data_IF_717301371405
#
_entry.id   IF_717301371405
#
_cell.length_a   1.000
_cell.length_b   1.000
_cell.length_c   1.000
_cell.angle_alpha   90.00
_cell.angle_beta   90.00
_cell.angle_gamma   90.00
#
_symmetry.space_group_name_H-M   'P 1'
#
loop_
_entity.id
_entity.type
_entity.pdbx_description
1 polymer ?
#
# COMPACT_ATOMS: atom_id res chain seq x y z
N UNK A 1 -25.04 8.33 -22.54
CA UNK A 1 -23.75 8.47 -22.61
C UNK A 1 -23.00 7.24 -21.81
N UNK A 2 -22.14 6.38 -22.54
CA UNK A 2 -21.70 5.55 -22.68
C UNK A 2 -20.44 5.28 -21.49
N UNK A 3 -20.39 4.68 -20.32
CA UNK A 3 -19.51 4.89 -18.92
C UNK A 3 -19.02 3.75 -19.33
N UNK A 4 -16.80 3.92 -19.28
CA UNK A 4 -15.87 3.56 -19.68
C UNK A 4 -15.33 2.85 -18.50
N UNK A 5 -15.17 3.70 -17.26
CA UNK A 5 -14.27 3.33 -16.08
C UNK A 5 -15.10 4.19 -14.91
N UNK A 6 -15.19 3.80 -13.67
CA UNK A 6 -15.96 4.34 -12.68
C UNK A 6 -13.94 3.96 -10.88
N UNK A 7 -14.03 5.02 -10.91
CA UNK A 7 -13.22 4.91 -9.64
C UNK A 7 -13.82 5.07 -8.60
N UNK A 8 -12.77 5.51 -7.64
CA UNK A 8 -13.38 6.17 -5.83
C UNK A 8 -14.51 7.42 -6.44
N UNK A 9 -13.36 8.42 -6.64
CA UNK A 9 -13.90 9.67 -7.00
C UNK A 9 -14.12 10.01 -8.16
N UNK A 10 -13.80 9.29 -9.21
CA UNK A 10 -14.36 9.82 -10.85
C UNK A 10 -15.13 8.82 -11.69
N UNK A 11 -15.74 9.22 -12.33
CA UNK A 11 -16.26 8.63 -13.21
C UNK A 11 -15.41 9.09 -15.08
N UNK A 12 -15.38 7.79 -15.78
CA UNK A 12 -14.92 8.15 -16.96
C UNK A 12 -15.75 7.70 -17.93
N UNK A 13 -16.30 8.73 -18.65
CA UNK A 13 -17.08 8.44 -20.07
C UNK A 13 -16.88 8.79 -21.41
N UNK A 14 -17.56 8.30 -22.61
CA UNK A 14 -17.11 8.92 -24.12
C UNK A 14 -17.44 10.96 -23.89
N UNK A 15 -16.64 11.56 -24.41
CA UNK A 15 -17.35 12.70 -24.67
C UNK A 15 -18.00 12.95 -25.31
N UNK A 16 -18.68 14.18 -25.20
CA UNK A 16 -20.34 14.57 -26.47
C UNK A 16 -20.06 16.18 -26.77
N UNK A 17 -20.81 16.42 -27.56
CA UNK A 17 -20.94 17.73 -27.92
C UNK A 17 -21.27 18.79 -26.54
N UNK A 18 -22.09 18.11 -25.73
CA UNK A 18 -22.16 18.99 -24.87
C UNK A 18 -20.90 19.21 -23.91
N UNK A 19 -19.62 18.70 -24.01
CA UNK A 19 -18.78 18.94 -22.97
C UNK A 19 -17.48 19.87 -23.88
N UNK A 20 -18.49 20.51 -24.78
CA UNK A 20 -17.51 21.54 -25.28
C UNK A 20 -16.88 22.88 -24.70
N UNK A 21 -18.22 22.98 -23.90
CA UNK A 21 -17.68 24.59 -22.95
C UNK A 21 -16.38 23.85 -21.55
N UNK A 22 -16.54 22.67 -21.29
CA UNK A 22 -15.40 22.60 -20.16
C UNK A 22 -14.28 21.96 -21.28
N UNK A 23 -14.31 21.47 -22.79
CA UNK A 23 -13.01 21.15 -23.54
C UNK A 23 -12.66 23.33 -24.03
N UNK A 24 -13.38 23.68 -23.76
CA UNK A 24 -12.86 25.41 -24.04
C UNK A 24 -12.08 25.83 -22.83
N UNK A 25 -12.59 25.44 -21.83
CA UNK A 25 -12.11 26.26 -20.56
C UNK A 25 -10.99 25.55 -20.05
N UNK A 26 -10.69 24.24 -20.37
CA UNK A 26 -9.26 23.66 -20.40
C UNK A 26 -8.10 23.77 -21.23
N UNK A 27 -8.56 23.58 -23.10
CA UNK A 27 -7.66 23.66 -23.84
C UNK A 27 -7.64 25.30 -24.72
N UNK A 28 -8.38 25.81 -24.16
CA UNK A 28 -7.95 27.76 -24.74
C UNK A 28 -7.24 28.47 -23.50
N UNK A 29 -7.23 27.51 -22.11
CA UNK A 29 -6.12 28.25 -21.01
C UNK A 29 -4.99 28.09 -21.20
N UNK A 30 -3.82 29.01 -21.55
CA UNK A 30 -2.72 29.14 -21.74
C UNK A 30 -1.62 27.80 -20.58
N UNK A 31 -2.24 28.65 -19.57
CA UNK A 31 -1.40 27.91 -17.89
C UNK A 31 -1.63 26.46 -18.22
N UNK A 32 -2.77 25.98 -19.12
CA UNK A 32 -3.10 24.25 -18.76
C UNK A 32 -2.09 23.63 -20.16
N UNK A 33 -2.03 24.72 -20.97
CA UNK A 33 -1.95 24.48 -22.28
C UNK A 33 -0.03 24.50 -22.49
N UNK A 34 0.37 25.03 -21.10
CA UNK A 34 1.34 25.24 -21.29
C UNK A 34 2.78 23.96 -22.30
N UNK A 35 2.34 23.02 -21.67
CA UNK A 35 3.13 22.01 -22.46
C UNK A 35 3.70 21.83 -23.90
N UNK A 36 2.35 22.66 -24.26
CA UNK A 36 2.38 22.60 -26.17
C UNK A 36 2.63 23.89 -26.84
N UNK A 37 3.72 23.24 -27.94
CA UNK A 37 3.65 24.30 -29.07
C UNK A 37 3.03 25.60 -29.38
N UNK A 38 1.49 25.30 -29.34
CA UNK A 38 0.46 25.42 -30.07
C UNK A 38 -0.51 26.52 -29.08
N UNK A 39 -1.15 27.25 -29.63
CA UNK A 39 -2.50 28.22 -29.05
C UNK A 39 -3.25 27.37 -29.85
N UNK A 40 -4.74 26.87 -28.92
CA UNK A 40 -5.56 26.32 -29.42
C UNK A 40 -6.72 27.44 -29.45
N UNK A 41 -7.84 27.21 -30.93
CA UNK A 41 -8.52 27.89 -31.36
C UNK A 41 -9.77 26.94 -30.54
N UNK A 42 -11.34 28.05 -31.03
CA UNK A 42 -12.73 27.28 -30.97
C UNK A 42 -12.48 25.81 -31.55
N UNK A 43 -12.27 25.98 -32.97
CA UNK A 43 -12.13 25.05 -34.26
C UNK A 43 -11.56 24.33 -33.73
N UNK A 44 -10.09 24.06 -33.09
CA UNK A 44 -9.56 23.21 -32.74
C UNK A 44 -10.29 22.36 -31.85
N UNK A 45 -10.85 22.79 -30.78
CA UNK A 45 -11.87 22.31 -29.70
C UNK A 45 -12.48 21.07 -30.48
N UNK A 46 -13.52 21.93 -31.31
CA UNK A 46 -14.35 21.02 -31.88
C UNK A 46 -13.68 20.00 -32.78
N UNK A 47 -12.42 19.71 -33.26
CA UNK A 47 -11.87 18.96 -34.14
C UNK A 47 -11.29 18.30 -33.00
N UNK A 48 -10.71 18.53 -32.09
CA UNK A 48 -10.02 17.62 -30.86
C UNK A 48 -11.99 16.70 -30.54
N UNK A 49 -12.43 17.07 -30.42
CA UNK A 49 -13.50 16.39 -29.45
C UNK A 49 -13.89 15.70 -30.86
N UNK A 50 -14.11 15.84 -32.37
CA UNK A 50 -14.64 15.01 -33.18
C UNK A 50 -13.67 13.76 -33.88
N UNK A 51 -12.28 14.06 -32.89
CA UNK A 51 -11.14 12.96 -33.54
C UNK A 51 -11.34 11.99 -32.51
N UNK A 52 -11.73 12.26 -31.49
CA UNK A 52 -12.05 11.19 -30.41
C UNK A 52 -13.15 10.86 -30.57
N UNK A 53 -14.32 11.22 -30.73
CA UNK A 53 -15.36 10.35 -30.76
C UNK A 53 -15.07 9.45 -32.42
N UNK A 54 -13.78 9.85 -33.17
CA UNK A 54 -13.31 8.60 -34.40
C UNK A 54 -13.04 7.69 -33.95
N UNK A 55 -12.04 8.38 -32.88
CA UNK A 55 -11.38 6.80 -31.90
C UNK A 55 -12.42 5.96 -31.63
N UNK A 56 -13.42 6.21 -30.65
CA UNK A 56 -13.86 5.59 -30.04
C UNK A 56 -14.59 4.39 -30.89
N UNK A 57 -15.54 5.31 -31.94
CA UNK A 57 -15.81 3.84 -33.96
C UNK A 57 -14.22 3.35 -34.11
N UNK A 58 -13.20 3.66 -34.37
CA UNK A 58 -12.43 2.63 -34.82
C UNK A 58 -11.36 2.16 -33.96
N UNK A 59 -10.82 2.33 -32.78
CA UNK A 59 -10.22 1.72 -31.66
C UNK A 59 -10.59 1.49 -30.76
N UNK A 60 -12.30 1.64 -30.36
CA UNK A 60 -12.87 1.33 -29.12
C UNK A 60 -12.71 2.29 -27.94
N UNK A 61 -11.53 2.81 -28.60
CA UNK A 61 -11.63 3.79 -26.55
C UNK A 61 -10.55 5.24 -27.66
N UNK A 62 -10.59 6.05 -26.42
CA UNK A 62 -10.01 7.47 -27.07
C UNK A 62 -9.83 8.12 -25.80
N UNK A 63 -9.33 9.73 -25.39
CA UNK A 63 -9.28 9.86 -24.54
C UNK A 63 -11.47 10.45 -23.67
N UNK A 64 -11.24 10.43 -22.76
CA UNK A 64 -12.43 10.27 -22.46
C UNK A 64 -12.80 11.35 -21.22
N UNK A 65 -13.90 11.97 -20.74
CA UNK A 65 -14.24 13.03 -20.19
C UNK A 65 -14.23 12.46 -18.42
N UNK A 66 -13.86 13.21 -17.65
CA UNK A 66 -13.13 13.00 -16.46
C UNK A 66 -14.44 13.67 -15.73
N UNK A 67 -14.96 13.09 -15.12
CA UNK A 67 -16.47 13.89 -13.65
C UNK A 67 -15.99 13.35 -12.67
N UNK A 68 -16.00 14.41 -11.95
CA UNK A 68 -16.23 14.10 -10.50
C UNK A 68 -17.79 13.33 -10.34
N UNK A 69 -17.77 11.81 -9.31
CA UNK A 69 -18.77 11.65 -8.92
C UNK A 69 -19.96 11.99 -8.01
N UNK A 70 -19.01 12.94 -7.31
CA UNK A 70 -19.61 13.93 -6.27
C UNK A 70 -21.08 14.91 -6.84
N UNK A 71 -20.22 15.45 -7.62
CA UNK A 71 -20.56 16.86 -8.74
C UNK A 71 -21.36 17.05 -9.69
N UNK A 72 -20.76 15.98 -10.44
CA UNK A 72 -21.31 15.59 -11.74
C UNK A 72 -20.26 16.44 -12.56
N UNK A 73 -19.44 16.89 -11.97
CA UNK A 73 -18.58 18.38 -12.73
C UNK A 73 -17.28 17.90 -13.47
N UNK A 74 -17.22 17.67 -15.33
CA UNK A 74 -16.24 17.36 -15.71
C UNK A 74 -14.97 18.32 -15.35
N UNK A 75 -13.95 17.46 -14.78
CA UNK A 75 -12.65 17.89 -14.48
C UNK A 75 -11.46 17.87 -15.43
N UNK A 76 -11.61 17.31 -16.42
CA UNK A 76 -11.05 17.21 -17.30
C UNK A 76 -10.92 16.20 -18.44
N UNK A 77 -9.99 15.70 -19.17
CA UNK A 77 -9.83 14.44 -19.88
C UNK A 77 -8.44 13.54 -19.33
N UNK A 78 -9.17 12.37 -19.85
CA UNK A 78 -7.86 10.94 -19.45
C UNK A 78 -8.48 9.83 -20.75
N UNK A 79 -7.21 9.01 -21.02
CA UNK A 79 -7.54 7.78 -21.81
C UNK A 79 -6.50 7.42 -22.06
N UNK A 80 -6.88 6.51 -23.32
CA UNK A 80 -5.40 5.97 -24.09
C UNK A 80 -5.89 6.11 -25.93
N UNK A 81 -4.75 6.27 -26.23
CA UNK A 81 -4.64 6.86 -27.45
C UNK A 81 -2.89 6.13 -28.44
N UNK A 82 -3.26 5.42 -29.50
CA UNK A 82 -2.02 5.55 -30.11
C UNK A 82 -1.07 6.31 -30.68
N UNK A 83 -0.09 6.26 -30.27
CA UNK A 83 0.74 7.22 -30.44
C UNK A 83 1.39 7.06 -31.33
N UNK A 84 2.71 8.17 -32.47
CA UNK A 84 4.04 7.66 -32.96
C UNK A 84 5.02 7.28 -32.41
N UNK A 85 5.92 7.03 -31.72
CA UNK A 85 7.20 7.38 -31.35
C UNK A 85 8.24 6.77 -31.76
N UNK A 86 9.06 7.72 -32.50
CA UNK A 86 10.14 7.06 -33.57
C UNK A 86 9.72 6.22 -34.79
N UNK A 87 8.80 6.22 -34.95
CA UNK A 87 8.01 4.81 -36.08
C UNK A 87 7.49 3.62 -35.87
N UNK A 88 7.15 3.62 -34.09
CA UNK A 88 7.02 2.94 -33.56
C UNK A 88 5.37 3.04 -33.28
N UNK A 89 4.56 2.69 -32.94
CA UNK A 89 3.26 2.86 -32.11
C UNK A 89 3.58 2.14 -30.87
N UNK A 90 3.07 3.65 -30.12
CA UNK A 90 2.90 3.42 -28.95
C UNK A 90 1.53 3.60 -28.50
N UNK A 91 0.83 2.83 -27.16
CA UNK A 91 -0.22 2.96 -26.43
C UNK A 91 -0.16 3.78 -24.97
N UNK A 92 -0.52 4.92 -25.66
CA UNK A 92 -0.24 6.24 -24.32
C UNK A 92 -1.51 6.33 -23.36
N UNK A 93 -1.13 6.64 -22.45
CA UNK A 93 -1.59 7.27 -21.42
C UNK A 93 -1.56 8.52 -20.88
N UNK A 94 -2.66 9.46 -21.98
CA UNK A 94 -3.29 11.15 -21.72
C UNK A 94 -3.61 11.12 -20.57
N UNK A 95 -3.69 12.44 -20.09
CA UNK A 95 -4.17 13.15 -19.30
C UNK A 95 -4.04 14.84 -19.34
N UNK A 96 -5.57 15.39 -19.12
CA UNK A 96 -5.06 16.63 -19.06
C UNK A 96 -6.51 17.31 -17.66
N UNK A 97 -6.30 17.89 -17.35
CA UNK A 97 -6.64 18.63 -15.98
C UNK A 97 -7.06 20.20 -16.07
N UNK A 98 -8.45 20.97 -15.90
CA UNK A 98 -8.67 22.33 -15.74
C UNK A 98 -8.02 22.22 -14.55
N UNK A 99 -7.08 23.66 -14.58
CA UNK A 99 -6.26 24.13 -13.74
C UNK A 99 -6.79 24.11 -11.95
N UNK A 100 -7.63 24.55 -11.10
CA UNK A 100 -8.68 24.38 -10.31
C UNK A 100 -8.45 22.95 -10.02
N UNK A 101 -8.59 22.21 -10.63
CA UNK A 101 -8.33 20.56 -9.93
C UNK A 101 -7.00 20.23 -10.07
N UNK A 102 -5.79 20.73 -9.88
CA UNK A 102 -5.05 20.52 -10.34
C UNK A 102 -4.49 19.98 -8.32
N UNK A 103 -2.80 19.49 -8.47
CA UNK A 103 -2.61 18.85 -7.41
C UNK A 103 -3.58 18.29 -6.18
N UNK A 104 -4.87 17.91 -6.44
CA UNK A 104 -6.07 17.14 -5.85
C UNK A 104 -5.81 15.39 -5.82
N UNK A 105 -4.93 15.17 -7.07
CA UNK A 105 -4.76 13.53 -7.27
C UNK A 105 -5.35 13.01 -8.50
N UNK A 106 -6.38 13.86 -9.32
CA UNK A 106 -7.17 13.13 -9.49
C UNK A 106 -6.12 12.39 -11.43
N UNK A 107 -5.39 13.41 -11.57
CA UNK A 107 -4.55 13.17 -13.00
C UNK A 107 -3.95 11.43 -12.60
N UNK A 108 -3.64 10.92 -11.04
CA UNK A 108 -2.92 10.09 -10.75
C UNK A 108 -3.98 8.67 -10.75
N UNK A 109 -5.17 9.11 -10.32
CA UNK A 109 -6.54 8.09 -10.43
C UNK A 109 -6.78 7.76 -11.48
N UNK A 110 -6.75 8.92 -12.61
CA UNK A 110 -7.60 8.89 -13.55
C UNK A 110 -6.42 7.89 -14.60
N UNK A 111 -5.42 8.13 -14.73
CA UNK A 111 -4.10 7.34 -15.52
C UNK A 111 -3.64 6.20 -14.80
N UNK A 112 -4.18 5.30 -13.79
CA UNK A 112 -4.03 4.31 -13.33
C UNK A 112 -5.20 3.67 -14.02
N UNK A 113 -6.53 4.07 -13.34
CA UNK A 113 -7.64 3.47 -14.43
C UNK A 113 -7.58 3.33 -15.95
N UNK A 114 -6.99 4.52 -16.40
CA UNK A 114 -6.23 4.14 -17.75
C UNK A 114 -5.54 2.77 -17.69
N UNK A 115 -4.52 2.87 -17.54
CA UNK A 115 -3.38 2.11 -17.38
C UNK A 115 -4.00 0.35 -16.95
N UNK A 116 -4.82 0.06 -15.70
CA UNK A 116 -5.27 -1.06 -15.49
C UNK A 116 -6.87 -1.39 -16.40
N UNK A 117 -7.27 -0.52 -17.31
CA UNK A 117 -8.18 -0.65 -18.82
C UNK A 117 -7.44 -1.23 -19.87
N UNK A 118 -6.13 -0.63 -19.81
CA UNK A 118 -5.26 -1.79 -21.05
C UNK A 118 -5.00 -2.49 -20.26
N UNK A 119 -4.31 -3.08 -19.46
CA UNK A 119 -4.11 -4.63 -19.58
C UNK A 119 -5.44 -5.06 -19.30
N UNK A 120 -6.43 -5.12 -18.00
CA UNK A 120 -7.57 -6.09 -18.02
C UNK A 120 -8.49 -6.49 -19.05
N UNK A 121 -8.57 -5.65 -20.17
CA UNK A 121 -9.74 -5.29 -20.71
C UNK A 121 -9.17 -5.02 -22.33
N UNK A 122 -8.41 -4.66 -22.87
CA UNK A 122 -7.37 -4.29 -24.08
C UNK A 122 -6.50 -5.23 -23.88
N UNK A 123 -5.89 -6.25 -23.21
CA UNK A 123 -5.03 -7.50 -23.25
C UNK A 123 -3.86 -6.55 -23.49
N UNK A 124 -3.08 -5.05 -23.43
CA UNK A 124 -2.45 -4.74 -23.99
C UNK A 124 -1.01 -5.02 -22.72
N UNK A 125 0.49 -5.46 -23.26
CA UNK A 125 1.55 -5.79 -22.74
C UNK A 125 1.92 -5.07 -22.28
N UNK A 126 1.99 -3.59 -22.66
CA UNK A 126 2.55 -2.74 -21.95
C UNK A 126 1.49 -0.95 -22.65
N UNK A 127 1.77 0.05 -21.83
CA UNK A 127 1.08 1.40 -21.89
C UNK A 127 2.23 2.38 -21.28
N UNK A 128 2.18 3.40 -22.36
CA UNK A 128 3.09 4.20 -22.43
C UNK A 128 2.64 5.74 -22.15
N UNK A 129 3.23 6.88 -21.52
CA UNK A 129 2.98 8.42 -21.62
C UNK A 129 4.18 9.00 -22.43
N UNK A 130 3.81 10.17 -23.27
CA UNK A 130 5.09 10.50 -23.83
C UNK A 130 5.40 12.08 -23.12
N UNK A 131 5.92 12.35 -22.57
CA UNK A 131 5.85 13.40 -21.89
C UNK A 131 7.16 14.56 -21.97
N UNK A 132 6.86 15.98 -22.11
CA UNK A 132 8.28 16.90 -22.49
C UNK A 132 9.05 17.20 -21.48
N UNK A 133 10.10 17.03 -21.31
CA UNK A 133 11.17 16.68 -20.59
C UNK A 133 11.08 17.49 -19.40
N UNK A 134 10.73 19.12 -19.42
CA UNK A 134 10.45 20.30 -18.45
C UNK A 134 9.00 19.50 -17.68
N UNK A 135 8.36 18.83 -17.89
CA UNK A 135 7.28 18.82 -17.33
C UNK A 135 6.92 17.92 -16.18
N UNK A 136 7.58 18.38 -14.82
CA UNK A 136 7.52 17.44 -14.30
C UNK A 136 6.41 17.17 -13.12
N UNK A 137 5.25 17.89 -13.38
CA UNK A 137 4.02 16.96 -13.16
C UNK A 137 3.56 15.75 -13.68
N UNK A 138 3.42 16.17 -15.01
CA UNK A 138 3.53 14.71 -15.76
C UNK A 138 4.19 13.61 -15.34
N UNK A 139 5.63 14.01 -15.40
CA UNK A 139 6.83 13.16 -14.84
C UNK A 139 6.26 12.56 -13.57
N UNK A 140 5.73 12.92 -12.72
CA UNK A 140 5.32 12.07 -11.34
C UNK A 140 4.10 11.71 -11.43
N UNK A 141 3.02 11.93 -12.28
CA UNK A 141 2.01 11.59 -12.53
C UNK A 141 2.31 9.93 -13.19
N UNK A 142 3.43 9.95 -13.73
CA UNK A 142 3.60 8.61 -14.54
C UNK A 142 4.40 7.95 -13.73
N UNK A 143 5.68 8.11 -12.85
CA UNK A 143 5.84 7.45 -11.87
C UNK A 143 5.26 6.71 -10.95
N UNK A 144 3.97 8.16 -10.42
CA UNK A 144 3.36 6.79 -9.37
C UNK A 144 2.36 5.98 -9.94
N UNK A 145 1.84 5.91 -11.27
CA UNK A 145 1.61 4.59 -12.26
C UNK A 145 2.26 4.04 -12.34
N UNK A 146 3.47 3.53 -11.94
CA UNK A 146 4.53 2.59 -12.02
C UNK A 146 5.48 2.88 -13.50
N UNK A 147 5.54 3.75 -14.02
CA UNK A 147 6.03 4.04 -15.36
C UNK A 147 7.32 4.31 -14.60
N UNK A 148 8.52 3.56 -15.70
CA UNK A 148 9.63 4.13 -15.73
C UNK A 148 10.30 4.70 -17.12
N UNK A 149 11.49 5.38 -17.20
CA UNK A 149 11.45 6.09 -18.46
C UNK A 149 12.44 4.90 -19.14
N UNK A 150 11.81 4.99 -20.32
CA UNK A 150 12.55 3.72 -21.26
C UNK A 150 13.00 4.46 -22.35
N UNK A 151 13.16 5.88 -22.69
CA UNK A 151 14.14 6.56 -23.44
C UNK A 151 13.97 8.05 -23.61
N UNK A 152 14.43 9.39 -24.40
CA UNK A 152 14.56 10.20 -24.22
C UNK A 152 14.96 10.29 -26.06
N UNK A 153 13.68 11.23 -26.23
CA UNK A 153 13.64 11.53 -27.72
C UNK A 153 12.82 13.04 -28.22
N UNK A 154 13.14 13.70 -29.81
CA UNK A 154 12.80 14.74 -30.27
C UNK A 154 11.15 14.21 -30.67
N UNK A 155 9.91 14.78 -30.30
CA UNK A 155 8.56 14.69 -31.07
C UNK A 155 8.78 16.56 -32.03
N UNK A 156 8.45 16.41 -33.32
CA UNK A 156 7.36 17.29 -33.99
C UNK A 156 6.79 17.63 -33.83
N UNK A 157 6.05 18.87 -33.05
CA UNK A 157 4.93 19.56 -33.18
C UNK A 157 4.84 20.66 -34.31
N UNK A 158 3.84 21.07 -35.06
CA UNK A 158 4.01 22.02 -35.55
C UNK A 158 5.39 22.53 -36.46
N UNK A 159 6.26 21.35 -36.67
CA UNK A 159 7.46 21.54 -37.05
C UNK A 159 8.48 21.98 -36.30
N UNK A 160 8.07 22.39 -34.96
CA UNK A 160 8.95 22.49 -33.50
C UNK A 160 8.84 21.27 -33.38
N UNK A 161 11.08 21.45 -33.20
CA UNK A 161 11.44 20.11 -32.23
C UNK A 161 11.16 20.64 -30.76
N UNK A 162 10.88 18.86 -30.17
CA UNK A 162 10.38 19.49 -28.66
C UNK A 162 10.93 18.41 -28.04
N UNK A 163 11.70 18.47 -27.11
CA UNK A 163 11.94 17.00 -26.59
C UNK A 163 11.53 16.47 -25.18
N UNK A 164 10.74 15.29 -25.53
CA UNK A 164 10.57 14.07 -24.56
C UNK A 164 11.03 13.00 -24.20
N UNK A 165 10.04 12.38 -22.99
CA UNK A 165 10.55 11.31 -22.71
C UNK A 165 9.35 10.38 -23.06
N UNK A 166 9.84 8.69 -23.11
CA UNK A 166 8.78 7.76 -23.29
C UNK A 166 8.86 7.25 -21.76
N UNK A 167 7.83 6.97 -20.82
CA UNK A 167 7.52 6.91 -19.90
C UNK A 167 7.15 5.21 -20.14
N UNK A 168 7.09 4.09 -19.18
CA UNK A 168 6.48 2.59 -19.65
C UNK A 168 6.43 1.96 -18.74
N UNK A 169 5.38 1.01 -18.26
CA UNK A 169 5.58 0.12 -17.57
C UNK A 169 4.57 -0.68 -18.37
N UNK A 170 5.35 -1.51 -17.84
CA UNK A 170 4.66 -3.10 -18.29
C UNK A 170 3.72 -4.25 -17.53
N UNK A 171 2.52 -5.12 -17.93
CA UNK A 171 1.48 -5.36 -17.19
C UNK A 171 2.19 -6.41 -16.15
N UNK A 172 3.49 -6.84 -16.60
CA UNK A 172 4.04 -7.98 -15.24
C UNK A 172 5.12 -7.11 -14.43
N UNK A 173 4.89 -5.43 -14.62
CA UNK A 173 5.35 -4.67 -13.59
C UNK A 173 4.29 -4.49 -12.37
N UNK A 174 2.73 -4.74 -12.17
CA UNK A 174 1.89 -4.08 -11.92
C UNK A 174 1.41 -5.30 -10.93
N UNK A 175 2.21 -5.38 -9.51
CA UNK A 175 1.55 -6.36 -8.67
C UNK A 175 -0.18 -5.59 -8.07
N UNK A 176 -1.02 -6.92 -7.46
CA UNK A 176 -2.10 -6.56 -7.04
C UNK A 176 -2.02 -6.09 -5.67
N UNK A 177 -2.11 -4.83 -5.75
CA UNK A 177 -1.91 -3.97 -4.62
C UNK A 177 -3.16 -3.91 -3.57
N UNK A 178 -4.87 -3.94 -4.32
CA UNK A 178 -5.64 -4.91 -3.61
C UNK A 178 -5.26 -6.30 -2.47
N UNK A 179 -5.16 -7.16 -3.09
CA UNK A 179 -4.50 -8.32 -2.26
C UNK A 179 -3.47 -8.31 -1.13
N UNK A 180 -2.19 -7.62 -1.73
CA UNK A 180 -1.24 -6.61 -0.46
C UNK A 180 -1.81 -6.45 0.47
N UNK A 181 -2.89 -5.29 0.17
CA UNK A 181 -3.51 -4.18 1.52
C UNK A 181 -4.26 -5.42 2.05
N UNK A 182 -4.87 -6.10 1.58
CA UNK A 182 -5.39 -6.70 2.21
C UNK A 182 -5.11 -7.56 3.18
N UNK A 183 -3.76 -8.55 3.11
CA UNK A 183 -3.23 -9.10 3.47
C UNK A 183 -2.43 -8.49 4.59
N UNK A 184 -2.24 -6.90 4.40
CA UNK A 184 -1.88 -6.55 5.14
C UNK A 184 -2.33 -6.16 6.37
N UNK A 185 -3.64 -5.64 6.38
CA UNK A 185 -4.71 -5.33 7.38
C UNK A 185 -4.99 -7.07 8.09
N UNK A 186 -5.01 -8.22 7.04
CA UNK A 186 -5.32 -9.10 7.94
C UNK A 186 -4.25 -9.44 8.88
N UNK A 187 -2.69 -10.01 8.76
CA UNK A 187 -1.71 -9.73 9.52
C UNK A 187 -1.36 -8.62 10.75
N UNK A 188 -1.34 -7.33 9.92
CA UNK A 188 -2.09 -6.59 11.10
C UNK A 188 -3.11 -6.71 12.27
N UNK A 189 -4.08 -7.26 12.10
CA UNK A 189 -5.13 -7.67 13.17
C UNK A 189 -5.00 -8.87 14.05
N UNK A 190 -3.74 -9.26 13.50
CA UNK A 190 -2.99 -10.63 14.72
C UNK A 190 -1.84 -10.26 14.73
N UNK A 191 -2.23 -10.21 16.53
CA UNK A 191 -1.21 -9.98 17.52
C UNK A 191 0.13 -10.87 17.46
N UNK A 192 1.12 -10.35 17.26
CA UNK A 192 2.02 -11.52 17.12
C UNK A 192 3.60 -10.76 18.07
N UNK A 193 3.50 -10.02 19.26
CA UNK A 193 4.79 -10.07 19.59
C UNK A 193 5.57 -11.21 19.66
N UNK A 194 6.98 -10.71 19.96
CA UNK A 194 8.64 -12.28 20.01
C UNK A 194 7.55 -12.67 21.02
N UNK A 195 7.96 -14.22 20.99
CA UNK A 195 7.35 -14.99 21.79
C UNK A 195 5.66 -15.88 21.36
N UNK A 196 5.01 -15.08 21.07
CA UNK A 196 3.85 -14.95 20.38
C UNK A 196 3.04 -15.27 19.35
N UNK A 197 3.55 -15.72 18.51
CA UNK A 197 3.78 -15.37 17.15
C UNK A 197 2.79 -16.72 16.56
N UNK A 198 2.15 -17.64 16.76
CA UNK A 198 1.64 -18.91 16.50
C UNK A 198 0.78 -18.25 15.55
N UNK A 199 -0.28 -17.71 15.37
CA UNK A 199 -1.09 -17.16 15.11
C UNK A 199 -1.50 -16.76 13.78
N UNK A 200 0.21 -15.67 14.00
CA UNK A 200 0.50 -15.08 12.31
C UNK A 200 1.40 -16.36 11.57
N UNK A 201 1.66 -17.07 12.32
CA UNK A 201 2.45 -18.17 12.08
C UNK A 201 1.09 -19.47 10.56
N UNK A 202 0.50 -19.69 11.70
CA UNK A 202 -0.78 -20.55 10.97
C UNK A 202 -1.65 -19.66 10.19
N UNK A 203 -1.49 -18.22 10.27
CA UNK A 203 -2.11 -17.75 8.77
C UNK A 203 -1.42 -17.32 7.52
N UNK A 204 -0.06 -17.31 7.92
CA UNK A 204 0.23 -17.52 6.92
C UNK A 204 0.81 -18.98 6.23
N UNK A 205 0.49 -20.13 6.93
CA UNK A 205 0.51 -21.57 6.52
C UNK A 205 -0.70 -21.36 5.95
N UNK A 206 -1.66 -21.19 6.51
CA UNK A 206 -3.16 -21.17 5.82
C UNK A 206 -3.28 -20.59 4.06
N UNK A 207 -2.73 -19.27 4.65
CA UNK A 207 -3.11 -18.70 3.02
C UNK A 207 -1.82 -18.91 2.25
N UNK A 208 -0.50 -19.54 2.30
CA UNK A 208 0.26 -20.00 1.38
C UNK A 208 -0.28 -21.11 0.67
N UNK A 209 -0.79 -21.90 1.34
CA UNK A 209 -1.50 -23.15 1.00
C UNK A 209 -2.64 -23.26 0.07
N UNK A 210 -3.32 -22.30 0.36
CA UNK A 210 -4.68 -21.51 -0.59
C UNK A 210 -4.35 -21.18 -1.54
N UNK A 211 -2.95 -20.50 -2.03
CA UNK A 211 -2.40 -20.42 -2.96
C UNK A 211 -1.68 -21.21 -3.53
N UNK A 212 -2.02 -22.53 -3.29
CA UNK A 212 -1.34 -23.71 -3.77
C UNK A 212 0.19 -23.90 -3.62
N UNK A 213 0.88 -23.30 -2.61
CA UNK A 213 2.11 -23.79 -2.38
C UNK A 213 1.91 -24.97 -1.44
N UNK A 214 3.13 -25.26 -1.02
CA UNK A 214 3.18 -25.96 0.46
C UNK A 214 4.20 -25.65 1.63
N UNK A 215 3.60 -24.71 2.38
CA UNK A 215 4.65 -23.81 3.20
C UNK A 215 5.09 -25.14 4.45
N UNK A 216 5.85 -24.93 5.49
CA UNK A 216 6.34 -25.86 6.30
C UNK A 216 6.34 -24.57 7.40
N UNK A 217 6.17 -24.89 8.86
CA UNK A 217 6.62 -23.95 10.09
C UNK A 217 7.95 -24.63 10.05
N UNK A 218 8.62 -23.70 10.54
CA UNK A 218 10.22 -23.81 10.87
C UNK A 218 10.05 -24.03 12.44
N UNK A 219 11.34 -24.73 12.73
CA UNK A 219 11.83 -25.01 14.29
C UNK A 219 11.82 -24.40 15.20
N UNK A 220 11.97 -22.64 14.76
CA UNK A 220 11.84 -21.59 15.25
C UNK A 220 10.62 -20.63 15.59
N UNK A 221 9.82 -21.93 14.77
CA UNK A 221 8.20 -21.26 14.71
C UNK A 221 8.18 -20.28 13.35
N UNK A 222 8.81 -19.79 12.59
CA UNK A 222 8.72 -18.85 11.44
C UNK A 222 7.86 -19.86 10.15
N UNK A 223 7.61 -19.47 8.74
CA UNK A 223 6.99 -19.96 7.88
C UNK A 223 7.88 -20.12 6.53
N UNK A 224 8.27 -21.22 5.87
CA UNK A 224 9.17 -20.90 4.90
C UNK A 224 8.46 -21.99 3.82
N UNK A 225 8.55 -21.58 2.49
CA UNK A 225 7.99 -22.05 1.68
C UNK A 225 9.31 -21.94 -0.14
N UNK A 226 8.76 -22.66 -0.96
CA UNK A 226 9.40 -22.62 -2.06
C UNK A 226 8.33 -21.82 -3.27
N UNK A 227 8.83 -21.23 -4.25
CA UNK A 227 8.04 -20.43 -5.12
C UNK A 227 8.12 -21.22 -6.44
N UNK A 228 9.52 -21.90 -6.53
CA UNK A 228 9.73 -22.99 -7.28
C UNK A 228 10.85 -22.11 -7.91
N UNK A 229 11.17 -22.43 -9.62
CA UNK A 229 12.48 -21.66 -9.98
C UNK A 229 13.55 -22.95 -10.14
N UNK A 230 14.59 -22.61 -11.11
CA UNK A 230 15.75 -23.43 -10.95
C UNK A 230 16.97 -22.37 -11.24
N UNK A 231 17.93 -23.13 -10.87
CA UNK A 231 19.27 -21.72 -10.94
C UNK A 231 19.71 -21.43 -9.67
N UNK A 232 20.68 -20.16 -9.19
CA UNK A 232 20.94 -20.22 -7.86
C UNK A 232 20.01 -19.47 -6.91
N UNK A 233 19.84 -20.54 -5.54
CA UNK A 233 18.85 -19.81 -4.88
C UNK A 233 18.86 -19.01 -4.30
N UNK A 234 17.67 -18.06 -3.98
CA UNK A 234 17.53 -16.79 -3.30
C UNK A 234 16.33 -16.84 -2.14
N UNK A 235 16.65 -16.25 -1.26
CA UNK A 235 15.86 -16.30 -0.26
C UNK A 235 15.24 -14.67 0.24
N UNK A 236 14.00 -14.81 -0.05
CA UNK A 236 13.51 -13.26 0.42
C UNK A 236 13.03 -13.41 2.16
N UNK A 237 12.98 -12.63 2.79
CA UNK A 237 12.70 -12.73 4.40
C UNK A 237 12.09 -11.68 4.67
N UNK A 238 11.16 -11.59 5.40
CA UNK A 238 10.33 -10.31 6.05
C UNK A 238 9.73 -11.01 7.58
N UNK A 239 9.74 -10.48 8.16
CA UNK A 239 9.68 -10.78 9.90
C UNK A 239 7.71 -10.56 10.15
N UNK A 240 7.17 -11.12 11.02
CA UNK A 240 6.08 -11.25 11.40
C UNK A 240 5.71 -11.06 13.11
N UNK A 241 6.70 -11.08 13.60
CA UNK A 241 7.04 -10.48 15.03
C UNK A 241 6.54 -9.16 14.93
N UNK A 242 5.90 -8.75 16.11
CA UNK A 242 5.82 -7.29 16.75
C UNK A 242 6.68 -6.64 18.01
N UNK A 243 6.82 -5.58 18.10
CA UNK A 243 6.81 -5.02 19.60
C UNK A 243 5.74 -5.33 19.65
N UNK A 244 5.70 -5.63 21.85
CA UNK A 244 4.90 -5.51 22.51
C UNK A 244 5.03 -5.69 23.61
N UNK A 245 4.54 -6.26 24.65
CA UNK A 245 4.92 -6.29 26.41
C UNK A 245 4.56 -7.67 27.22
N UNK A 246 4.66 -8.05 27.82
CA UNK A 246 4.51 -9.11 29.07
C UNK A 246 4.20 -8.45 30.18
N UNK A 247 3.14 -8.83 31.19
CA UNK A 247 2.97 -8.60 32.37
C UNK A 247 4.33 -8.79 33.15
N UNK A 248 4.86 -7.75 33.97
CA UNK A 248 6.08 -7.78 34.90
C UNK A 248 5.53 -8.07 36.52
N UNK A 249 4.23 -7.05 36.89
CA UNK A 249 3.63 -7.52 38.03
C UNK A 249 2.26 -6.63 37.94
N UNK A 250 1.75 -7.41 39.15
CA UNK A 250 0.39 -6.91 38.80
C UNK A 250 0.93 -6.15 40.70
N UNK A 251 -0.10 -4.73 40.42
CA UNK A 251 0.19 -3.83 41.56
C UNK A 251 -1.23 -4.32 42.60
N UNK A 252 -1.16 -4.25 43.97
CA UNK A 252 -2.16 -4.34 44.67
C UNK A 252 -3.31 -3.88 44.71
N UNK A 253 -3.73 -2.73 43.82
CA UNK A 253 -4.61 -2.11 43.18
C UNK A 253 -5.51 -3.08 41.73
N UNK A 254 -4.77 -3.95 41.85
CA UNK A 254 -4.69 -5.02 40.31
C UNK A 254 -4.54 -4.71 38.82
N UNK A 255 -3.87 -3.54 38.98
CA UNK A 255 -3.32 -2.56 38.09
C UNK A 255 -2.04 -3.41 37.55
N UNK A 256 -1.87 -3.27 36.04
CA UNK A 256 -0.57 -4.18 35.65
C UNK A 256 0.58 -3.21 35.69
N UNK A 257 1.60 -3.39 36.11
CA UNK A 257 3.13 -2.95 35.59
C UNK A 257 3.70 -4.01 34.32
N UNK A 258 4.26 -3.01 33.24
CA UNK A 258 4.67 -4.18 32.04
C UNK A 258 6.04 -4.44 31.62
N UNK A 259 6.60 -5.06 31.25
CA UNK A 259 7.69 -5.46 30.77
C UNK A 259 8.28 -5.40 28.98
N UNK A 260 9.00 -4.73 28.51
CA UNK A 260 8.32 -4.54 27.29
C UNK A 260 9.06 -5.51 26.60
N UNK A 261 8.65 -6.16 25.33
CA UNK A 261 9.33 -6.84 24.24
C UNK A 261 9.74 -6.18 22.87
N UNK A 262 10.97 -6.46 22.90
CA UNK A 262 11.57 -5.79 22.22
C UNK A 262 11.96 -4.39 22.24
N UNK A 263 11.85 -3.46 21.17
CA UNK A 263 12.35 -2.32 21.36
C UNK A 263 11.27 -1.39 21.59
N UNK A 264 10.04 -1.52 22.29
CA UNK A 264 9.17 -1.27 22.25
C UNK A 264 9.39 0.68 23.48
N UNK A 265 8.59 1.33 23.40
CA UNK A 265 8.57 2.55 24.31
C UNK A 265 7.35 2.96 24.61
N UNK A 266 7.30 3.31 26.14
CA UNK A 266 6.19 3.59 26.68
C UNK A 266 5.64 4.39 26.23
N UNK A 267 6.45 5.63 25.60
CA UNK A 267 5.66 7.12 25.32
C UNK A 267 4.64 6.54 23.99
N UNK A 268 5.33 5.58 23.33
CA UNK A 268 4.10 5.33 22.02
C UNK A 268 2.84 4.50 22.24
N UNK A 269 2.55 3.85 23.45
CA UNK A 269 1.58 3.28 23.99
C UNK A 269 0.69 3.82 24.85
N UNK A 270 0.87 5.06 25.81
CA UNK A 270 -0.25 5.70 26.45
C UNK A 270 -0.87 6.24 25.67
N UNK A 271 -2.11 6.05 26.74
CA UNK A 271 -3.65 6.42 26.11
C UNK A 271 -4.27 4.91 25.12
N UNK A 272 -3.10 3.75 24.98
CA UNK A 272 -3.37 3.07 23.86
C UNK A 272 -4.15 2.06 23.98
N UNK A 273 -5.49 1.48 23.84
CA UNK A 273 -5.87 -0.02 23.83
C UNK A 273 -4.92 -1.13 23.94
N UNK A 274 -5.27 -2.02 24.36
CA UNK A 274 -4.45 -3.59 24.79
C UNK A 274 -5.49 -4.56 24.98
N UNK A 275 -4.47 -5.94 24.30
CA UNK A 275 -5.61 -7.10 24.54
C UNK A 275 -4.50 -7.53 25.74
N UNK A 276 -4.72 -8.53 26.77
CA UNK A 276 -3.95 -9.21 27.73
C UNK A 276 -4.55 -10.72 27.71
N UNK A 277 -3.59 -11.24 26.96
CA UNK A 277 -3.54 -12.55 26.66
C UNK A 277 -3.20 -13.49 27.70
N UNK A 278 -3.83 -14.56 28.83
CA UNK A 278 -3.45 -15.36 29.62
C UNK A 278 -3.19 -16.52 29.12
N UNK A 279 -2.13 -17.21 29.99
CA UNK A 279 -1.91 -18.27 29.58
C UNK A 279 -2.91 -19.66 29.50
N UNK A 280 -4.18 -19.36 30.01
CA UNK A 280 -4.90 -20.17 29.95
C UNK A 280 -6.28 -20.14 29.45
N UNK A 281 -6.01 -19.43 28.02
CA UNK A 281 -6.95 -19.07 27.05
C UNK A 281 -7.62 -17.78 26.73
N UNK A 282 -7.66 -17.12 28.31
CA UNK A 282 -8.42 -15.60 28.58
C UNK A 282 -8.01 -14.58 27.70
N UNK A 283 -8.56 -14.33 27.14
CA UNK A 283 -8.31 -12.75 26.53
C UNK A 283 -9.38 -11.66 27.29
N UNK A 284 -8.36 -10.28 27.69
CA UNK A 284 -8.85 -9.27 28.17
C UNK A 284 -8.45 -7.66 27.61
N UNK A 285 -9.42 -7.16 27.81
CA UNK A 285 -9.08 -5.20 27.34
C UNK A 285 -8.43 -4.69 28.08
N UNK A 286 -7.75 -3.71 27.92
CA UNK A 286 -7.23 -2.50 28.98
C UNK A 286 -6.37 -1.46 28.34
N UNK A 287 -6.34 -0.45 28.91
CA UNK A 287 -5.50 0.95 28.36
C UNK A 287 -4.16 1.05 29.33
N UNK A 288 -3.24 1.46 28.69
CA UNK A 288 -2.10 1.65 29.43
C UNK A 288 -2.14 3.39 29.41
N UNK A 289 -1.95 3.68 30.88
CA UNK A 289 -1.60 4.64 31.21
C UNK A 289 -0.38 5.24 32.18
N UNK A 290 -0.41 6.88 32.61
CA UNK A 290 0.58 6.71 33.70
C UNK A 290 -0.17 6.52 34.91
N UNK A 291 0.35 5.93 36.10
CA UNK A 291 -0.21 5.73 36.97
C UNK A 291 -0.64 6.88 37.64
N UNK A 292 -0.44 7.78 37.81
CA UNK A 292 -1.06 9.10 38.39
C UNK A 292 -2.10 10.33 37.38
N UNK A 293 -3.03 9.61 36.55
CA UNK A 293 -3.14 9.97 35.24
C UNK A 293 -3.76 11.41 34.97
N UNK A 294 -4.54 11.81 36.50
CA UNK A 294 -5.48 12.97 36.28
C UNK A 294 -4.49 14.45 36.56
N UNK A 295 -4.67 14.97 35.83
CA UNK A 295 -4.15 16.64 35.96
C UNK A 295 -4.27 17.14 36.80
N UNK A 296 -5.46 16.98 37.58
CA UNK A 296 -6.52 17.79 38.24
C UNK A 296 -5.86 17.39 39.69
N UNK A 297 -5.07 16.15 40.12
CA UNK A 297 -4.75 16.06 41.28
C UNK A 297 -3.31 15.29 41.63
N UNK A 298 -2.72 15.85 40.07
CA UNK A 298 -1.50 15.29 40.06
C UNK A 298 -0.67 16.64 39.60
N UNK A 299 0.11 17.12 40.41
CA UNK A 299 0.60 18.36 40.13
C UNK A 299 2.44 18.72 39.71
N UNK A 300 2.90 17.08 39.56
CA UNK A 300 3.76 16.92 38.36
C UNK A 300 3.23 15.91 37.55
N UNK A 301 2.10 15.85 36.73
CA UNK A 301 1.79 15.20 35.82
C UNK A 301 2.51 15.63 34.57
N UNK A 302 3.09 16.63 34.12
CA UNK A 302 3.84 17.47 32.95
C UNK A 302 5.31 16.58 33.34
N UNK A 303 5.64 16.33 34.15
CA UNK A 303 6.87 16.27 34.66
C UNK A 303 7.06 14.81 34.34
N UNK A 304 6.46 13.93 34.92
CA UNK A 304 6.01 12.32 34.94
C UNK A 304 6.60 11.63 33.83
N UNK A 305 7.82 10.99 33.95
CA UNK A 305 8.54 10.15 33.17
C UNK A 305 7.11 9.64 32.64
N UNK A 306 7.20 9.02 31.30
CA UNK A 306 6.60 7.87 30.25
C UNK A 306 7.41 6.62 30.12
N UNK A 307 7.69 6.17 31.21
CA UNK A 307 8.53 4.37 31.73
C UNK A 307 7.56 3.30 31.73
N UNK A 308 7.59 2.35 31.17
CA UNK A 308 7.00 1.52 31.78
C UNK A 308 6.87 1.30 33.54
N UNK A 309 8.02 1.33 34.14
CA UNK A 309 7.86 1.39 35.48
C UNK A 309 6.97 2.47 35.96
N UNK A 310 6.53 3.50 35.52
CA UNK A 310 6.18 4.64 35.95
C UNK A 310 4.58 4.75 34.99
N UNK A 311 4.15 3.66 34.63
CA UNK A 311 3.06 3.30 33.80
C UNK A 311 1.97 2.49 34.03
N UNK A 312 0.84 2.13 33.97
CA UNK A 312 0.11 0.61 34.22
C UNK A 312 -1.00 0.41 33.41
N UNK A 313 -1.26 -0.54 33.11
CA UNK A 313 -2.32 -0.86 32.36
C UNK A 313 -3.81 -1.14 33.26
N UNK A 314 -4.62 -0.02 33.31
CA UNK A 314 -5.91 -0.72 33.59
C UNK A 314 -7.06 -0.99 33.09
N UNK A 315 -7.72 -2.51 33.60
CA UNK A 315 -8.20 -3.46 32.66
C UNK A 315 -9.29 -2.93 32.81
N UNK A 316 -10.49 -3.19 32.06
CA UNK A 316 -11.77 -3.50 31.63
C UNK A 316 -12.39 -4.08 32.42
N UNK A 317 -12.11 -4.39 33.21
CA UNK A 317 -13.05 -5.34 34.39
C UNK A 317 -12.83 -4.84 35.93
N UNK A 318 -13.79 -5.59 36.89
CA UNK A 318 -14.03 -4.37 38.02
C UNK A 318 -13.01 -5.29 38.83
N UNK A 319 -12.17 -5.25 38.37
CA UNK A 319 -10.71 -5.58 39.91
C UNK A 319 -10.85 -4.12 40.62
N UNK A 320 -10.26 -4.51 42.25
CA UNK A 320 -9.91 -3.49 42.85
C UNK A 320 -8.49 -4.06 43.20
N UNK A 321 -8.11 -4.98 43.65
CA UNK A 321 -6.86 -5.98 44.57
C UNK A 321 -6.08 -6.61 43.18
N UNK A 322 -4.96 -7.08 43.75
CA UNK A 322 -4.18 -8.11 42.66
C UNK A 322 -5.04 -9.75 43.08
N UNK A 323 -5.70 -9.62 44.04
CA UNK A 323 -6.68 -11.00 43.84
C UNK A 323 -7.59 -11.03 42.90
N UNK A 324 -8.11 -10.47 43.00
CA UNK A 324 -8.66 -9.98 41.84
C UNK A 324 -8.41 -10.30 40.22
N UNK A 325 -7.28 -9.76 40.04
CA UNK A 325 -6.76 -9.82 38.88
C UNK A 325 -6.55 -11.05 38.58
N UNK A 326 -5.68 -11.73 39.73
CA UNK A 326 -4.63 -13.26 39.32
C UNK A 326 -6.60 -13.92 39.48
N UNK A 327 -7.14 -13.88 40.06
CA UNK A 327 -8.57 -14.63 39.91
C UNK A 327 -9.51 -14.85 38.44
N UNK A 328 -8.68 -13.75 37.52
CA UNK A 328 -9.45 -13.53 35.58
C UNK A 328 -8.04 -14.62 35.02
N UNK A 329 -7.57 -15.34 36.32
CA UNK A 329 -6.23 -16.14 35.14
C UNK A 329 -4.91 -15.46 34.78
N UNK A 330 -4.90 -14.12 35.14
CA UNK A 330 -4.15 -13.05 34.64
C UNK A 330 -3.04 -13.43 35.44
N UNK A 331 -1.75 -13.47 34.77
CA UNK A 331 -0.30 -13.84 35.64
C UNK A 331 1.16 -13.17 35.54
N UNK A 332 2.04 -13.02 35.80
CA UNK A 332 3.47 -12.59 34.92
C UNK A 332 3.70 -13.16 34.09
N UNK A 333 4.19 -12.65 33.26
CA UNK A 333 4.99 -12.98 31.73
C UNK A 333 3.69 -13.29 30.68
N UNK A 334 2.19 -12.84 31.25
CA UNK A 334 0.96 -13.25 30.27
C UNK A 334 1.61 -11.76 29.13
N UNK A 335 0.87 -12.20 27.83
CA UNK A 335 1.33 -11.30 26.81
C UNK A 335 0.17 -9.85 26.93
N UNK A 336 0.68 -8.84 26.55
CA UNK A 336 -0.13 -7.62 25.95
C UNK A 336 0.41 -7.18 24.78
N UNK A 337 -1.02 -6.44 24.11
CA UNK A 337 -0.81 -6.43 22.67
C UNK A 337 -1.45 -5.12 22.42
N UNK A 338 -0.97 -4.28 21.96
CA UNK A 338 -1.60 -2.77 21.53
C UNK A 338 -2.38 -3.14 20.29
N UNK A 339 -3.36 -1.89 20.06
CA UNK A 339 -4.20 -2.08 18.95
C UNK A 339 -3.36 -1.44 18.12
N UNK A 340 -3.62 -1.79 16.69
CA UNK A 340 -2.50 -1.58 15.19
C UNK A 340 -2.80 -0.54 14.82
N UNK A 341 -4.57 0.15 15.22
CA UNK A 341 -5.48 0.99 14.11
C UNK A 341 -4.97 1.25 12.77
N UNK A 342 -4.68 0.15 12.37
CA UNK A 342 -4.87 -0.14 10.83
C UNK A 342 -6.07 1.26 9.76
N UNK A 343 -5.48 1.52 9.19
CA UNK A 343 -6.00 2.69 8.62
C UNK A 343 -5.97 2.34 7.04
N UNK A 344 -6.66 2.32 5.94
CA UNK A 344 -6.15 3.04 4.74
C UNK A 344 -7.09 4.57 4.08
N UNK A 345 -6.24 5.45 4.01
CA UNK A 345 -6.60 6.81 3.84
C UNK A 345 -7.42 6.83 2.36
N UNK A 346 -8.64 7.87 2.51
CA UNK A 346 -8.79 7.89 0.96
C UNK A 346 -8.33 8.34 -0.31
N UNK A 347 -6.54 8.60 0.14
CA UNK A 347 -5.70 8.67 -0.52
C UNK A 347 -4.58 7.87 -1.04
N UNK A 348 -4.96 6.52 -0.54
CA UNK A 348 -4.45 5.33 -0.13
C UNK A 348 -2.89 5.40 0.40
N UNK A 349 -2.83 6.35 1.51
CA UNK A 349 -1.98 6.23 2.24
C UNK A 349 -2.48 4.79 3.38
N UNK A 350 -1.35 4.01 4.20
CA UNK A 350 -1.90 3.19 4.84
C UNK A 350 -1.10 3.92 6.46
N UNK A 351 -1.54 3.39 7.61
CA UNK A 351 -1.25 4.27 8.64
C UNK A 351 -1.54 2.90 9.90
N UNK A 352 -0.70 2.17 10.46
CA UNK A 352 -0.88 1.06 11.36
C UNK A 352 0.41 1.78 12.21
N UNK A 353 0.26 0.77 13.52
CA UNK A 353 1.37 0.23 14.00
C UNK A 353 1.66 -1.29 13.53
N UNK A 354 3.22 -1.27 13.74
CA UNK A 354 3.28 -2.88 13.08
C UNK A 354 3.25 -2.69 11.83
N UNK A 355 3.72 -1.97 10.73
CA UNK A 355 3.98 -1.90 9.35
C UNK A 355 5.34 -2.87 9.44
N UNK A 356 6.42 -2.15 10.44
CA UNK A 356 7.36 -3.19 10.48
C UNK A 356 6.84 -4.00 10.97
N UNK A 357 7.09 -5.55 10.47
CA UNK A 357 7.66 -6.02 9.21
C UNK A 357 6.29 -6.75 8.16
N UNK A 358 4.94 -6.33 9.03
CA UNK A 358 4.22 -7.40 7.99
C UNK A 358 3.59 -6.66 6.98
N UNK A 359 4.26 -5.34 6.64
CA UNK A 359 4.22 -4.75 5.05
C UNK A 359 4.82 -5.65 4.28
N UNK A 360 6.26 -5.85 4.97
CA UNK A 360 6.88 -6.54 3.99
C UNK A 360 6.66 -8.01 3.48
N UNK A 361 5.94 -8.82 4.78
CA UNK A 361 5.78 -9.98 4.92
C UNK A 361 3.97 -9.51 3.88
N UNK A 362 3.43 -8.84 4.07
CA UNK A 362 2.27 -8.76 2.91
C UNK A 362 2.58 -8.50 1.49
N UNK A 363 3.73 -7.75 1.06
CA UNK A 363 4.34 -7.92 -0.19
C UNK A 363 4.83 -8.93 -1.22
N UNK A 364 5.53 -9.95 0.15
CA UNK A 364 6.05 -11.33 -0.06
C UNK A 364 4.93 -12.24 -0.31
N UNK A 365 3.54 -12.14 0.28
CA UNK A 365 2.36 -13.09 0.13
C UNK A 365 1.87 -12.41 -1.65
N UNK A 366 2.06 -10.78 -1.66
CA UNK A 366 1.37 -10.52 -3.36
C UNK A 366 2.21 -11.06 -4.09
N UNK A 367 3.69 -11.17 -4.16
CA UNK A 367 4.05 -11.95 -5.25
C UNK A 367 3.96 -13.33 -5.25
N UNK A 368 3.69 -14.25 -4.47
CA UNK A 368 3.94 -15.01 -4.24
C UNK A 368 2.70 -15.53 -5.37
N UNK A 369 1.26 -14.97 -4.97
CA UNK A 369 0.16 -14.94 -5.39
C UNK A 369 0.41 -14.43 -6.62
N UNK A 370 0.76 -13.50 -6.99
CA UNK A 370 0.71 -12.97 -8.63
C UNK A 370 1.60 -13.92 -9.79
N UNK A 371 3.00 -14.82 -9.04
CA UNK A 371 3.37 -15.55 -9.72
C UNK A 371 2.41 -17.08 -9.91
N UNK A 372 1.50 -17.42 -8.82
CA UNK A 372 0.47 -18.17 -9.39
C UNK A 372 -0.38 -17.92 -10.34
N UNK A 373 -1.26 -16.64 -10.22
CA UNK A 373 -2.01 -15.88 -10.94
C UNK A 373 -1.56 -15.86 -12.68
N UNK A 374 -0.40 -15.47 -12.90
CA UNK A 374 0.51 -15.39 -14.07
C UNK A 374 0.89 -17.01 -14.46
N UNK A 375 1.21 -17.49 -13.85
CA UNK A 375 1.58 -18.91 -14.05
C UNK A 375 3.31 -18.54 -14.32
N UNK A 376 3.79 -17.42 -13.97
CA UNK A 376 4.87 -17.58 -13.64
C UNK A 376 5.89 -18.07 -13.07
N UNK A 377 7.06 -18.95 -13.42
CA UNK A 377 7.95 -19.48 -13.40
C UNK A 377 8.98 -18.50 -12.73
N UNK A 378 9.57 -18.13 -11.40
CA UNK A 378 10.94 -17.66 -11.16
C UNK A 378 12.16 -18.18 -11.79
N UNK A 379 12.85 -17.39 -12.67
CA UNK A 379 14.07 -17.86 -13.37
C UNK A 379 15.40 -18.41 -12.33
N UNK A 380 15.25 -18.08 -10.75
CA UNK A 380 16.02 -18.71 -10.36
C UNK A 380 14.99 -19.43 -9.03
N UNK A 381 15.67 -20.54 -8.27
CA UNK A 381 15.04 -20.79 -7.12
C UNK A 381 14.27 -20.00 -5.99
N UNK A 382 13.57 -20.24 -5.94
CA UNK A 382 13.24 -18.57 -4.77
C UNK A 382 12.42 -19.19 -3.65
N UNK A 383 13.16 -19.06 -2.22
CA UNK A 383 12.16 -19.30 -1.27
C UNK A 383 11.99 -18.38 -0.62
N UNK A 384 10.84 -17.96 0.04
CA UNK A 384 10.30 -17.11 1.23
C UNK A 384 10.32 -17.88 2.29
N UNK A 385 10.58 -16.59 3.73
CA UNK A 385 10.92 -17.11 5.14
C UNK A 385 10.51 -16.02 5.63
N UNK A 386 9.33 -16.10 6.14
CA UNK A 386 8.32 -14.75 7.21
C UNK A 386 8.95 -15.59 8.31
N UNK A 387 9.96 -14.39 9.19
CA UNK A 387 10.52 -14.97 10.57
C UNK A 387 9.92 -14.67 11.52
N UNK A 388 10.66 -14.68 12.67
CA UNK A 388 10.01 -14.60 14.08
C UNK A 388 11.29 -14.30 14.79
N UNK A 389 11.11 -13.11 16.16
CA UNK A 389 12.31 -13.39 16.71
C UNK A 389 13.01 -12.10 16.12
N UNK A 390 12.93 -11.34 15.34
CA UNK A 390 13.98 -10.17 14.76
C UNK A 390 13.49 -9.03 16.14
N UNK A 391 12.79 -8.55 16.16
CA UNK A 391 12.53 -7.30 17.36
C UNK A 391 13.34 -7.98 18.99
N UNK A 392 13.72 -8.61 18.99
CA UNK A 392 14.79 -9.62 19.76
C UNK A 392 16.20 -9.70 19.17
N UNK A 393 16.13 -9.41 18.10
CA UNK A 393 17.82 -9.43 17.16
C UNK A 393 17.82 -10.96 16.70
N UNK A 394 17.04 -11.86 16.78
CA UNK A 394 17.17 -13.55 16.36
C UNK A 394 16.75 -13.98 15.22
N UNK A 395 16.13 -12.97 14.31
CA UNK A 395 15.07 -13.26 12.96
C UNK A 395 15.71 -14.32 11.99
N UNK A 396 16.86 -14.16 11.49
CA UNK A 396 17.07 -15.07 10.24
C UNK A 396 17.89 -15.65 10.78
N UNK A 397 18.62 -15.68 11.89
CA UNK A 397 19.39 -16.81 12.20
C UNK A 397 19.55 -18.11 12.56
N UNK A 398 18.23 -18.68 11.81
CA UNK A 398 17.83 -20.18 11.63
C UNK A 398 17.15 -20.49 10.25
N UNK A 399 16.96 -21.62 10.17
CA UNK A 399 15.85 -22.16 8.97
C UNK A 399 16.65 -21.73 8.04
N UNK A 400 17.40 -21.07 7.40
CA UNK A 400 17.94 -20.73 6.00
C UNK A 400 18.33 -22.47 5.11
N UNK A 401 17.17 -22.47 4.21
CA UNK A 401 18.36 -23.81 3.46
C UNK A 401 19.52 -23.76 3.09
N UNK A 402 20.06 -25.24 3.13
CA UNK A 402 21.43 -25.35 2.80
C UNK A 402 22.10 -24.78 1.84
N UNK A 403 21.04 -24.97 0.31
CA UNK A 403 21.02 -24.96 -1.19
C UNK A 403 21.40 -23.51 -1.28
N UNK A 404 20.72 -22.34 -0.43
CA UNK A 404 20.84 -20.71 -0.20
C UNK A 404 22.09 -20.11 -0.61
N UNK A 405 21.87 -19.47 -1.61
CA UNK A 405 23.27 -18.90 -1.93
C UNK A 405 23.16 -17.26 -1.88
N UNK A 406 22.11 -16.88 -1.58
CA UNK A 406 21.58 -15.27 -1.67
C UNK A 406 20.50 -14.82 -0.92
N UNK A 407 20.53 -14.11 -0.08
CA UNK A 407 19.81 -13.87 1.23
C UNK A 407 19.47 -12.16 0.87
N UNK A 408 18.06 -11.94 0.87
CA UNK A 408 17.63 -10.56 0.69
C UNK A 408 16.37 -10.47 2.04
N UNK A 409 16.56 -9.94 3.15
CA UNK A 409 16.06 -9.21 3.88
C UNK A 409 15.14 -8.11 3.42
N UNK A 410 13.83 -8.11 3.34
CA UNK A 410 12.87 -7.00 2.82
C UNK A 410 12.25 -6.67 4.28
N UNK A 411 12.86 -5.16 4.74
CA UNK A 411 12.28 -4.53 6.36
C UNK A 411 12.52 -3.27 5.62
N UNK A 412 12.39 -2.31 6.69
CA UNK A 412 12.02 -0.96 6.67
C UNK A 412 13.19 -0.46 6.88
N UNK A 413 13.75 0.58 6.05
CA UNK A 413 14.71 1.10 5.66
C UNK A 413 14.81 2.45 6.26
#
# INVERSE_FOLDING_TARGET
MKEILRTRRLLLREMTEGDIPDLEEMLLDPEVMYAYPHTFTKEDVENRLARQQQRYRQDGFGLWAVVLRSTGEMVGQAGLTWQDCEGQPVLEVGYLLKKRFWHQGYASEAARACRDYAFRVLGAEKVSSIIKTDNLASIRVAQRNGMAREKAFTAHYYNVPVPHYLYTVWKDDTMDTTYCIEQLKALCAIDSPSGFTDRAADYLLEELSRLGYAPEKTRKGGVRVCLGGQGSPLLLMAHVDTLGAVVQTIKGNGRLVLSPVGGLRAENCEAENCRIYTRFDGTYTGCLQIANASVHVNDDYAGSQRKFGQMEVVIDEPVKSEKDTRALGICEGDFVCFDPRTTVTQSGYIKSRFLDDKLSAAILLAYAKELKDTGTIPRRKVYLHFTVYEEVGHGAAASVPEDVVELLSVDMG
#
